data_IF_414651076502
#
_entry.id   IF_414651076502
#
_cell.length_a   1.000
_cell.length_b   1.000
_cell.length_c   1.000
_cell.angle_alpha   90.00
_cell.angle_beta   90.00
_cell.angle_gamma   90.00
#
_symmetry.space_group_name_H-M   'P 1'
#
loop_
_entity.id
_entity.type
_entity.pdbx_description
1 polymer ?
#
# COMPACT_ATOMS: atom_id res chain seq x y z
N UNK A 1 16.01 13.96 0.30
CA UNK A 1 16.57 13.68 1.72
C UNK A 1 15.34 13.37 2.72
N UNK A 2 14.75 11.93 2.84
CA UNK A 2 13.27 11.78 3.28
C UNK A 2 13.69 12.20 4.94
N UNK A 3 12.79 12.52 5.60
CA UNK A 3 12.18 12.43 7.22
C UNK A 3 11.05 12.58 7.03
N UNK A 4 10.87 11.57 8.80
CA UNK A 4 10.11 11.76 9.88
C UNK A 4 10.15 12.67 10.99
N UNK A 5 9.41 13.92 11.53
CA UNK A 5 9.43 14.63 12.10
C UNK A 5 8.38 14.94 12.93
N UNK A 6 8.30 14.24 14.70
CA UNK A 6 7.56 14.15 15.38
C UNK A 6 7.62 15.12 16.50
N UNK A 7 6.49 16.14 16.91
CA UNK A 7 6.54 17.37 17.61
C UNK A 7 5.88 17.29 18.51
N UNK A 8 5.68 17.15 19.61
CA UNK A 8 4.42 17.14 20.96
C UNK A 8 3.30 16.54 20.85
N UNK A 9 3.42 15.49 20.27
CA UNK A 9 2.25 14.96 20.12
C UNK A 9 1.83 14.38 21.36
N UNK A 10 0.48 14.62 21.25
CA UNK A 10 -0.48 14.11 22.23
C UNK A 10 -1.77 13.05 21.70
N UNK A 11 -1.64 12.24 22.76
CA UNK A 11 -3.09 11.12 22.08
C UNK A 11 -3.58 10.59 23.29
N UNK A 12 -4.92 10.58 23.42
CA UNK A 12 -5.89 10.44 24.36
C UNK A 12 -6.66 8.93 23.76
N UNK A 13 -7.49 7.93 24.95
CA UNK A 13 -7.85 7.25 24.44
C UNK A 13 -9.51 7.60 24.74
N UNK A 14 -10.47 6.77 24.42
CA UNK A 14 -12.05 7.74 24.44
C UNK A 14 -12.47 7.07 25.85
N UNK A 15 -11.83 6.40 26.99
CA UNK A 15 -11.88 6.28 27.91
C UNK A 15 -10.87 7.93 28.91
N UNK A 16 -10.68 8.29 27.96
CA UNK A 16 -9.51 9.91 28.81
C UNK A 16 -8.39 9.39 29.27
N UNK A 17 -7.51 8.05 29.23
CA UNK A 17 -6.52 8.01 29.43
C UNK A 17 -5.34 8.32 28.31
N UNK A 18 -4.54 9.26 28.56
CA UNK A 18 -3.54 9.87 28.06
C UNK A 18 -2.51 8.34 27.94
N UNK A 19 -2.53 8.07 26.15
CA UNK A 19 -1.86 7.50 25.47
C UNK A 19 -0.30 7.44 25.09
N UNK A 20 -0.55 8.80 24.76
CA UNK A 20 1.03 9.29 23.89
C UNK A 20 0.90 10.77 24.80
N UNK A 21 2.16 11.31 25.54
CA UNK A 21 2.51 12.34 26.19
C UNK A 21 3.49 13.35 25.17
N UNK A 22 3.42 14.70 25.17
CA UNK A 22 4.71 15.15 24.47
C UNK A 22 5.91 14.49 23.58
N UNK A 23 5.17 13.06 22.78
CA UNK A 23 6.11 12.57 21.97
C UNK A 23 6.48 13.39 21.39
N UNK A 24 8.44 13.74 21.65
CA UNK A 24 9.26 14.36 20.41
C UNK A 24 10.11 13.57 19.59
N UNK A 25 10.64 13.28 18.48
CA UNK A 25 11.71 12.72 18.18
C UNK A 25 11.81 13.00 16.36
N UNK A 26 12.97 13.30 16.07
CA UNK A 26 13.53 13.39 14.43
C UNK A 26 14.27 12.20 13.68
N UNK A 27 13.31 11.17 12.63
CA UNK A 27 14.03 10.38 11.86
C UNK A 27 14.85 11.01 10.54
N UNK A 28 16.16 10.87 10.79
CA UNK A 28 16.40 11.72 9.27
C UNK A 28 16.78 10.57 8.26
N UNK A 29 16.96 11.20 6.83
CA UNK A 29 17.57 10.42 6.05
C UNK A 29 18.55 9.22 5.94
N UNK A 30 18.31 7.65 5.82
CA UNK A 30 19.80 6.59 6.02
C UNK A 30 19.56 6.17 7.40
N UNK A 31 18.52 6.42 8.73
CA UNK A 31 18.56 6.33 10.21
C UNK A 31 17.76 4.81 9.34
N UNK A 32 18.37 3.98 10.54
CA UNK A 32 17.51 2.72 10.98
C UNK A 32 17.39 2.61 12.65
N UNK A 33 15.85 3.09 12.65
CA UNK A 33 15.29 3.28 14.10
C UNK A 33 14.36 2.09 14.95
N UNK A 34 14.14 1.84 16.00
CA UNK A 34 13.57 0.98 16.31
C UNK A 34 12.51 1.27 17.53
N UNK A 35 11.58 1.78 17.50
CA UNK A 35 10.27 1.58 18.53
C UNK A 35 9.77 0.77 19.76
N UNK A 36 10.34 0.84 20.66
CA UNK A 36 10.45 -0.65 21.13
C UNK A 36 9.34 -0.36 22.66
N UNK A 37 9.00 -1.07 23.30
CA UNK A 37 8.10 -0.87 24.45
C UNK A 37 7.12 -2.03 24.66
N UNK A 38 6.10 -1.84 25.61
CA UNK A 38 5.17 -3.13 26.14
C UNK A 38 4.04 -3.12 25.26
N UNK A 39 3.64 -4.43 25.08
CA UNK A 39 2.13 -3.94 24.39
C UNK A 39 0.98 -3.36 24.86
N UNK A 40 0.68 -2.73 24.29
CA UNK A 40 -0.54 -1.62 25.04
C UNK A 40 0.37 -0.27 25.09
N UNK A 41 1.73 0.14 25.15
CA UNK A 41 2.36 1.31 25.10
C UNK A 41 2.18 2.26 24.19
N UNK A 42 1.10 2.20 23.32
CA UNK A 42 0.79 3.18 22.03
C UNK A 42 2.10 2.53 20.20
N UNK A 43 2.88 2.02 20.31
CA UNK A 43 3.49 2.06 18.94
C UNK A 43 2.26 2.07 18.39
N UNK A 44 1.64 0.75 17.72
CA UNK A 44 1.09 1.00 16.71
C UNK A 44 -0.27 2.28 16.84
N UNK A 45 -0.25 2.99 17.57
CA UNK A 45 -1.16 4.14 17.49
C UNK A 45 -0.41 5.20 17.01
N UNK A 46 0.78 5.49 17.61
CA UNK A 46 1.89 6.21 17.30
C UNK A 46 2.49 6.16 15.97
N UNK A 47 2.48 4.94 15.21
CA UNK A 47 2.90 4.99 13.63
C UNK A 47 1.87 5.06 12.76
N UNK A 48 0.57 4.51 13.58
CA UNK A 48 -0.74 5.06 12.49
C UNK A 48 -1.04 6.73 12.88
N UNK A 49 -0.65 7.39 14.01
CA UNK A 49 -0.26 8.98 13.77
C UNK A 49 0.90 9.50 12.63
N UNK A 50 1.67 9.13 12.61
CA UNK A 50 2.77 9.26 11.58
C UNK A 50 2.72 8.81 10.17
N UNK A 51 2.03 7.80 9.79
CA UNK A 51 1.13 7.32 8.29
C UNK A 51 0.30 8.07 8.58
N UNK A 52 -0.64 9.35 9.23
CA UNK A 52 -1.52 9.99 9.12
C UNK A 52 -3.01 8.98 8.85
N UNK A 53 -2.88 8.20 9.56
CA UNK A 53 -4.56 7.17 9.38
C UNK A 53 -4.94 7.22 10.89
N UNK A 54 -4.10 8.52 11.63
CA UNK A 54 -5.08 8.96 13.10
C UNK A 54 -4.44 10.40 13.49
N UNK A 55 -5.36 11.29 13.51
CA UNK A 55 -4.97 12.29 14.56
C UNK A 55 -4.21 12.62 15.13
N UNK A 56 -3.43 13.09 15.50
CA UNK A 56 -2.79 13.49 17.01
C UNK A 56 -4.36 14.43 17.80
N UNK A 57 -4.51 14.29 19.04
CA UNK A 57 -4.64 15.18 19.97
C UNK A 57 -4.03 16.80 20.06
N UNK A 58 -3.11 16.92 20.37
CA UNK A 58 -1.92 17.53 19.71
C UNK A 58 -0.65 17.86 19.53
N UNK A 59 0.18 18.40 19.24
CA UNK A 59 1.13 18.56 18.43
C UNK A 59 1.22 18.05 16.66
N UNK A 60 2.50 17.78 16.18
CA UNK A 60 2.13 17.58 14.57
C UNK A 60 2.96 16.77 14.45
N UNK A 61 2.93 15.97 12.81
CA UNK A 61 4.13 15.40 12.25
C UNK A 61 4.29 15.77 11.27
N UNK A 62 5.78 16.11 10.04
CA UNK A 62 6.14 16.33 9.70
C UNK A 62 7.03 15.14 9.00
N UNK A 63 6.39 15.19 7.35
CA UNK A 63 7.14 14.18 6.24
C UNK A 63 7.66 14.73 5.45
N UNK A 64 8.55 14.27 4.57
CA UNK A 64 9.56 14.33 3.45
C UNK A 64 9.72 13.56 2.45
N UNK A 65 9.72 13.20 1.64
CA UNK A 65 9.82 12.26 0.28
C UNK A 65 8.79 11.13 0.21
N UNK A 66 8.65 10.12 0.00
CA UNK A 66 7.88 9.00 -0.22
C UNK A 66 7.71 8.32 1.26
N UNK A 67 6.81 7.62 1.54
CA UNK A 67 6.42 7.12 2.82
C UNK A 67 5.92 5.81 2.39
N UNK A 68 6.58 4.79 2.80
CA UNK A 68 6.29 3.05 2.99
C UNK A 68 5.95 2.78 3.60
N UNK A 69 4.24 2.13 4.06
CA UNK A 69 4.69 1.60 5.46
C UNK A 69 3.85 -0.38 5.12
N UNK A 70 4.25 -1.28 5.74
CA UNK A 70 4.08 -2.29 5.43
C UNK A 70 3.24 -2.40 6.76
N UNK A 71 2.07 -2.72 6.74
CA UNK A 71 0.73 -3.09 8.06
C UNK A 71 0.94 -4.16 8.49
N UNK A 72 0.93 -4.31 10.11
CA UNK A 72 0.78 -5.27 10.58
C UNK A 72 0.68 -6.62 10.13
N UNK A 73 -0.92 -6.65 9.49
CA UNK A 73 -1.31 -7.54 9.08
C UNK A 73 -1.51 -7.72 7.75
N UNK A 74 -0.84 -8.23 6.80
CA UNK A 74 -0.33 -7.88 5.22
C UNK A 74 -1.37 -9.37 4.96
N UNK A 75 -2.53 -9.48 4.04
CA UNK A 75 -3.31 -10.14 3.42
C UNK A 75 -4.36 -10.78 4.26
N UNK A 76 -4.55 -10.01 5.39
CA UNK A 76 -5.39 -10.41 6.16
C UNK A 76 -6.70 -8.99 5.83
N UNK A 77 -7.77 -9.37 5.30
CA UNK A 77 -9.05 -8.41 5.12
C UNK A 77 -9.34 -8.43 3.18
N UNK A 78 -10.28 -7.23 3.04
CA UNK A 78 -10.93 -7.49 1.75
C UNK A 78 -9.97 -6.76 1.12
N UNK A 79 -9.40 -6.73 0.13
CA UNK A 79 -8.41 -6.02 -1.22
C UNK A 79 -9.55 -5.91 -2.19
N UNK A 80 -9.97 -4.72 -2.74
CA UNK A 80 -10.58 -4.50 -4.00
C UNK A 80 -12.22 -5.61 -4.07
N UNK A 81 -12.97 -6.13 -2.91
CA UNK A 81 -14.15 -6.82 -2.69
C UNK A 81 -13.03 -8.59 -2.40
N UNK A 82 -11.97 -8.78 -2.93
CA UNK A 82 -11.65 -9.89 -2.42
C UNK A 82 -11.36 -10.27 -1.23
N UNK A 83 -12.14 -11.45 -0.18
CA UNK A 83 -11.84 -11.92 0.82
C UNK A 83 -10.43 -12.70 1.73
N UNK A 84 -10.17 -12.97 0.38
CA UNK A 84 -8.70 -13.75 0.29
C UNK A 84 -8.06 -13.58 -0.79
N UNK A 85 -7.18 -12.18 -0.72
CA UNK A 85 -6.28 -11.22 -1.86
C UNK A 85 -5.10 -12.31 -2.24
N UNK A 86 -5.19 -12.17 -3.36
CA UNK A 86 -3.74 -12.89 -3.87
C UNK A 86 -2.53 -12.06 -3.77
N UNK A 87 -1.58 -12.57 -4.29
CA UNK A 87 -0.02 -11.52 -4.31
C UNK A 87 -0.62 -10.50 -5.03
N UNK A 88 -0.65 -10.87 -6.60
CA UNK A 88 -1.14 -9.87 -7.28
C UNK A 88 -1.98 -8.21 -6.54
N UNK A 89 -2.92 -8.91 -6.21
CA UNK A 89 -3.78 -8.23 -5.42
C UNK A 89 -3.35 -7.54 -4.39
N UNK A 90 -2.55 -7.52 -3.85
CA UNK A 90 -1.76 -6.89 -2.66
C UNK A 90 -0.88 -6.26 -3.50
N UNK A 91 0.36 -6.67 -4.67
CA UNK A 91 1.03 -5.65 -4.99
C UNK A 91 0.21 -4.71 -5.78
N UNK A 92 -0.86 -5.05 -6.53
CA UNK A 92 -1.56 -4.25 -7.18
C UNK A 92 -2.10 -3.05 -5.98
N UNK A 93 -2.63 -3.50 -5.11
CA UNK A 93 -3.29 -2.30 -3.73
C UNK A 93 -1.80 -1.52 -3.69
N UNK A 94 -0.80 -1.39 -3.58
CA UNK A 94 0.26 -0.51 -3.56
C UNK A 94 1.02 -0.29 -4.64
N UNK A 95 0.81 -0.51 -5.99
CA UNK A 95 0.55 0.41 -7.16
C UNK A 95 0.50 1.73 -7.13
N UNK A 96 0.79 2.84 -8.27
CA UNK A 96 0.15 4.00 -8.15
C UNK A 96 -0.97 4.08 -8.74
N UNK A 97 -1.83 4.96 -8.58
CA UNK A 97 -3.34 4.68 -9.19
C UNK A 97 -3.86 4.79 -10.16
N UNK A 98 -3.09 5.35 -11.39
CA UNK A 98 -3.37 5.19 -12.29
C UNK A 98 -2.63 3.78 -13.01
N UNK A 99 -2.16 3.31 -12.39
CA UNK A 99 -1.43 2.04 -12.81
C UNK A 99 -2.88 0.98 -12.34
N UNK A 100 -3.09 1.09 -11.21
CA UNK A 100 -4.56 0.60 -10.44
C UNK A 100 -5.71 0.15 -11.58
N UNK A 101 -5.95 1.80 -11.87
CA UNK A 101 -7.35 2.53 -12.26
C UNK A 101 -6.71 1.23 -14.02
N UNK A 102 -5.82 1.55 -14.43
CA UNK A 102 -5.69 1.09 -15.39
C UNK A 102 -6.24 -0.38 -15.75
N UNK A 103 -5.59 -0.97 -14.71
CA UNK A 103 -5.70 -2.74 -14.54
C UNK A 103 -7.16 -2.77 -14.48
N UNK A 104 -7.86 -2.51 -13.23
CA UNK A 104 -9.06 -2.57 -13.29
C UNK A 104 -9.82 -1.98 -15.03
N UNK A 105 -9.17 -1.30 -15.62
CA UNK A 105 -10.11 -1.49 -16.94
C UNK A 105 -9.96 -2.78 -17.71
N UNK A 106 -8.19 -3.55 -17.89
CA UNK A 106 -8.22 -4.13 -18.60
C UNK A 106 -8.98 -5.35 -18.24
N UNK A 107 -9.08 -5.58 -16.87
CA UNK A 107 -10.32 -6.67 -16.05
C UNK A 107 -11.39 -6.15 -16.68
N UNK A 108 -12.05 -5.20 -16.52
CA UNK A 108 -13.72 -5.09 -17.17
C UNK A 108 -13.74 -5.36 -18.16
N UNK A 109 -12.63 -4.96 -19.34
CA UNK A 109 -12.85 -5.64 -20.91
C UNK A 109 -12.34 -7.12 -20.77
N UNK A 110 -11.76 -7.62 -20.02
CA UNK A 110 -11.70 -9.27 -20.15
C UNK A 110 -12.89 -9.63 -19.85
N UNK A 111 -13.61 -9.17 -18.65
CA UNK A 111 -14.89 -9.87 -18.47
C UNK A 111 -16.15 -9.82 -19.60
N UNK A 112 -15.96 -8.61 -20.39
CA UNK A 112 -16.68 -8.22 -20.90
C UNK A 112 -16.31 -9.22 -22.86
N UNK A 113 -15.10 -9.46 -23.02
CA UNK A 113 -14.84 -10.42 -24.00
C UNK A 113 -15.06 -11.74 -23.89
N UNK A 114 -15.66 -12.10 -22.49
CA UNK A 114 -15.88 -13.97 -22.14
C UNK A 114 -17.57 -13.66 -22.83
N UNK A 115 -18.42 -12.48 -22.82
CA UNK A 115 -19.76 -12.41 -23.13
C UNK A 115 -19.97 -11.80 -24.83
N UNK A 116 -19.21 -10.80 -25.05
CA UNK A 116 -19.33 -10.34 -26.38
C UNK A 116 -18.33 -10.69 -26.89
N UNK A 117 -18.19 -11.20 -28.18
CA UNK A 117 -17.26 -11.09 -29.32
C UNK A 117 -17.86 -10.42 -30.54
N UNK A 118 -17.44 -8.82 -30.21
CA UNK A 118 -17.67 -7.42 -31.17
C UNK A 118 -16.50 -6.90 -31.13
N UNK A 119 -16.44 -6.27 -32.55
CA UNK A 119 -15.47 -5.07 -32.73
C UNK A 119 -15.39 -4.32 -31.32
N UNK A 120 -16.35 -3.27 -31.42
CA UNK A 120 -16.07 -2.76 -30.07
C UNK A 120 -15.71 -2.81 -28.65
N UNK A 121 -15.98 -3.88 -28.20
CA UNK A 121 -15.23 -4.54 -26.85
C UNK A 121 -13.91 -4.95 -27.33
N UNK A 122 -13.49 -5.27 -28.52
CA UNK A 122 -11.98 -5.81 -28.91
C UNK A 122 -11.53 -4.55 -28.80
N UNK A 123 -11.56 -3.41 -29.53
CA UNK A 123 -10.96 -2.43 -29.77
C UNK A 123 -11.00 -1.19 -28.40
N UNK A 124 -11.78 -1.60 -27.26
CA UNK A 124 -11.88 -1.11 -26.29
C UNK A 124 -10.74 -1.60 -25.24
N UNK A 125 -10.82 -3.37 -25.45
CA UNK A 125 -9.82 -4.09 -24.76
C UNK A 125 -8.28 -3.63 -25.10
N UNK A 126 -8.09 -3.42 -26.66
CA UNK A 126 -6.47 -2.43 -26.93
C UNK A 126 -6.36 -1.73 -26.28
N UNK A 127 -7.41 -0.70 -26.31
CA UNK A 127 -6.65 1.06 -25.35
C UNK A 127 -7.13 0.60 -24.01
N UNK A 128 -7.32 -0.06 -23.69
CA UNK A 128 -7.18 -0.76 -21.84
C UNK A 128 -5.39 -0.94 -21.50
N UNK A 129 -5.17 -2.32 -22.69
CA UNK A 129 -4.14 -2.52 -22.36
C UNK A 129 -2.86 -1.63 -23.00
N UNK A 130 -2.87 -0.82 -24.02
CA UNK A 130 -2.30 0.48 -24.25
C UNK A 130 -2.18 1.39 -23.00
N UNK A 131 -2.97 1.97 -22.51
CA UNK A 131 -3.10 2.59 -20.93
C UNK A 131 -2.15 1.60 -19.94
N UNK A 132 -2.75 1.05 -20.40
CA UNK A 132 -1.75 -0.06 -18.82
C UNK A 132 -0.50 -0.20 -18.93
N UNK A 133 0.04 -0.47 -20.34
CA UNK A 133 1.24 -0.13 -20.66
C UNK A 133 1.83 1.31 -20.48
N UNK A 134 1.33 2.53 -21.13
CA UNK A 134 1.60 3.59 -20.88
C UNK A 134 1.46 4.58 -19.28
N UNK A 135 0.90 3.67 -18.40
CA UNK A 135 0.68 3.98 -16.71
C UNK A 135 2.15 3.15 -16.02
N UNK A 136 2.64 2.53 -16.59
CA UNK A 136 3.91 1.75 -16.51
C UNK A 136 3.51 0.17 -15.82
N UNK A 137 2.71 -0.16 -16.03
CA UNK A 137 2.11 -1.36 -15.63
C UNK A 137 2.63 -2.74 -15.84
N UNK A 138 3.39 -2.97 -17.25
CA UNK A 138 4.36 -3.73 -17.68
C UNK A 138 6.07 -3.43 -16.65
N UNK A 139 6.46 -1.93 -16.27
CA UNK A 139 7.93 -2.13 -15.68
C UNK A 139 7.40 -2.39 -14.32
N UNK A 140 6.28 -2.66 -13.43
CA UNK A 140 5.60 -2.52 -12.40
C UNK A 140 5.95 -4.10 -12.13
N UNK A 141 5.42 -4.91 -13.08
CA UNK A 141 5.75 -6.44 -13.34
C UNK A 141 6.95 -6.80 -13.33
N UNK A 142 7.81 -6.15 -13.45
CA UNK A 142 9.23 -6.67 -13.91
C UNK A 142 9.53 -6.10 -12.46
N UNK A 143 9.15 -5.07 -11.39
CA UNK A 143 9.82 -5.01 -10.29
C UNK A 143 8.97 -5.90 -9.42
N UNK A 144 7.67 -6.40 -9.67
CA UNK A 144 6.91 -7.98 -8.69
C UNK A 144 7.68 -9.13 -9.14
N UNK A 145 8.02 -9.09 -10.44
CA UNK A 145 8.57 -10.79 -10.71
C UNK A 145 10.12 -10.60 -9.65
N UNK A 146 11.29 -9.51 -9.62
CA UNK A 146 12.40 -9.39 -8.70
C UNK A 146 11.83 -9.49 -7.50
N UNK A 147 10.80 -9.19 -6.78
CA UNK A 147 10.70 -9.27 -5.42
C UNK A 147 9.79 -10.22 -5.20
N UNK A 148 9.46 -11.04 -5.87
CA UNK A 148 8.47 -12.67 -5.49
C UNK A 148 9.79 -13.36 -5.99
N UNK A 149 10.85 -13.36 -6.69
CA UNK A 149 11.49 -14.18 -7.11
C UNK A 149 12.99 -14.38 -5.57
N UNK A 150 12.99 -13.06 -5.12
CA UNK A 150 13.95 -12.76 -4.22
C UNK A 150 13.49 -13.36 -2.57
N UNK A 151 11.87 -13.01 -2.65
CA UNK A 151 11.41 -13.49 -1.11
C UNK A 151 10.77 -14.48 -1.11
N UNK A 152 10.50 -15.05 -2.27
CA UNK A 152 9.03 -16.61 -2.37
C UNK A 152 10.22 -17.63 -3.23
N UNK A 153 11.29 -17.12 -3.80
CA UNK A 153 11.75 -18.34 -5.02
C UNK A 153 11.00 -18.44 -6.03
N UNK A 154 10.38 -18.01 -6.81
CA UNK A 154 9.12 -17.88 -7.35
C UNK A 154 9.15 -16.72 -8.15
N UNK A 155 8.92 -16.59 -9.62
CA UNK A 155 8.81 -15.76 -10.59
C UNK A 155 7.25 -15.62 -10.57
N UNK A 156 6.96 -13.65 -10.60
CA UNK A 156 5.45 -13.07 -10.69
C UNK A 156 4.92 -13.78 -11.15
N UNK A 157 4.95 -14.99 -12.58
CA UNK A 157 3.86 -15.50 -13.60
C UNK A 157 3.08 -16.35 -12.49
N UNK A 158 3.63 -17.21 -11.58
CA UNK A 158 3.52 -18.12 -10.65
C UNK A 158 2.91 -17.85 -9.46
N UNK A 159 3.53 -16.65 -8.33
CA UNK A 159 3.30 -16.23 -7.55
C UNK A 159 1.96 -15.58 -7.91
N UNK A 160 1.64 -14.78 -8.86
CA UNK A 160 0.78 -13.77 -8.60
C UNK A 160 -0.71 -14.23 -8.49
N UNK A 161 -1.38 -15.88 -8.19
CA UNK A 161 -2.62 -16.03 -7.90
C UNK A 161 -2.66 -17.16 -6.70
N UNK A 162 -1.24 -17.09 -5.66
CA UNK A 162 -1.22 -17.48 -4.24
C UNK A 162 -2.02 -16.40 -3.49
N UNK A 163 -2.52 -17.07 -2.22
CA UNK A 163 -3.40 -16.40 -1.39
C UNK A 163 -2.15 -16.14 -0.15
#
# INVERSE_FOLDING_TARGET
>A
MGHVDVANVRFELPDGRVLLDDVSFRVGDGAKVALVGANGAGKTTLLRIITGDLAPHGGAVTRSGGLGVMRQFVGHGVVDGAADPTVADLLLSVAPARVQQAHRRVDDCERALMETDDERTQMRYAEALAEYADAGGYDLEVTWDVCTTTSMGLPFDRAKYRS
#
